data_IF_762667148970
#
_entry.id   IF_762667148970
#
_cell.length_a   1.000
_cell.length_b   1.000
_cell.length_c   1.000
_cell.angle_alpha   90.00
_cell.angle_beta   90.00
_cell.angle_gamma   90.00
#
_symmetry.space_group_name_H-M   'P 1'
#
loop_
_entity.id
_entity.type
_entity.pdbx_description
1 polymer ?
#
# COMPACT_ATOMS: atom_id res chain seq x y z
N UNK A 1 7.83 13.62 14.67
CA UNK A 1 8.37 12.41 13.17
C UNK A 1 8.02 11.09 14.28
N UNK A 2 8.12 10.59 13.00
CA UNK A 2 7.88 8.67 13.45
C UNK A 2 8.18 7.95 12.53
N UNK A 3 8.91 7.16 12.71
CA UNK A 3 9.36 6.26 11.66
C UNK A 3 10.57 5.14 12.27
N UNK A 4 11.00 4.78 11.35
CA UNK A 4 11.75 3.41 11.80
C UNK A 4 13.02 2.76 11.01
N UNK A 5 13.86 1.76 11.04
CA UNK A 5 15.02 1.24 10.29
C UNK A 5 15.65 0.18 10.96
N UNK A 6 15.56 -1.19 10.12
CA UNK A 6 15.90 -2.26 10.70
C UNK A 6 15.21 -2.72 11.80
N UNK A 7 16.19 -2.53 12.70
CA UNK A 7 15.39 -3.45 13.74
C UNK A 7 15.15 -2.03 15.01
N UNK A 8 14.78 -1.08 14.51
CA UNK A 8 14.76 -0.16 15.39
C UNK A 8 13.21 0.42 14.82
N UNK A 9 12.69 1.24 15.90
CA UNK A 9 11.68 2.56 15.68
C UNK A 9 12.16 3.66 16.39
N UNK A 10 11.22 5.14 15.79
CA UNK A 10 12.32 5.88 16.91
C UNK A 10 11.25 7.13 16.58
N UNK A 11 11.16 8.01 17.82
CA UNK A 11 10.31 9.54 17.55
C UNK A 11 10.87 10.69 18.08
N UNK A 12 11.10 11.63 16.87
CA UNK A 12 11.91 12.83 16.86
C UNK A 12 11.17 13.95 17.07
N UNK A 13 11.17 15.04 17.80
CA UNK A 13 10.58 16.32 17.19
C UNK A 13 10.74 17.04 15.91
N UNK A 14 10.51 18.19 15.74
CA UNK A 14 10.78 18.82 14.37
C UNK A 14 12.48 19.75 14.67
N UNK A 15 12.93 20.03 15.88
CA UNK A 15 14.35 20.01 16.76
C UNK A 15 15.35 18.85 16.36
N UNK A 16 15.04 18.11 15.70
CA UNK A 16 15.81 16.87 16.45
C UNK A 16 16.20 16.33 17.88
N UNK A 17 15.20 16.58 18.87
CA UNK A 17 15.12 16.03 19.87
C UNK A 17 14.53 14.56 20.15
N UNK A 18 16.01 13.66 20.03
CA UNK A 18 14.93 12.09 20.48
C UNK A 18 14.18 12.12 21.68
N UNK A 19 12.83 11.43 21.42
CA UNK A 19 11.94 11.01 21.99
C UNK A 19 11.94 9.77 22.88
N UNK A 20 12.19 8.90 21.80
CA UNK A 20 12.47 7.67 21.91
C UNK A 20 13.11 7.09 20.75
N UNK A 21 14.42 5.84 20.70
CA UNK A 21 14.90 4.84 20.03
C UNK A 21 15.02 3.36 20.55
N UNK A 22 13.75 2.88 19.49
CA UNK A 22 13.48 1.10 20.46
C UNK A 22 14.05 0.50 19.54
N UNK A 23 14.25 -0.55 20.20
CA UNK A 23 14.27 -1.96 19.74
C UNK A 23 13.51 -2.33 18.85
N UNK A 24 13.17 -3.33 18.26
CA UNK A 24 11.71 -4.09 17.78
C UNK A 24 11.76 -4.98 18.78
N UNK A 25 10.87 -5.65 19.38
CA UNK A 25 10.14 -6.36 20.78
C UNK A 25 11.01 -7.98 20.38
N UNK A 26 11.80 -8.88 20.67
CA UNK A 26 12.70 -10.05 20.15
C UNK A 26 12.23 -11.09 19.28
N UNK A 27 10.46 -11.02 19.50
CA UNK A 27 9.91 -11.75 18.62
C UNK A 27 9.76 -11.13 16.56
N UNK A 28 9.57 -9.87 16.61
CA UNK A 28 9.46 -9.44 15.68
C UNK A 28 10.76 -8.91 14.79
N UNK A 29 11.22 -8.62 13.65
CA UNK A 29 12.56 -8.26 12.93
C UNK A 29 12.03 -7.45 11.47
N UNK A 30 13.42 -5.96 11.11
CA UNK A 30 12.75 -6.17 9.85
C UNK A 30 11.73 -5.23 9.64
N UNK A 31 11.60 -4.04 10.40
CA UNK A 31 10.73 -2.99 10.18
C UNK A 31 11.22 -2.32 8.92
N UNK A 32 10.23 -1.81 8.16
CA UNK A 32 10.20 -1.22 6.95
C UNK A 32 8.76 -0.19 6.45
N UNK A 33 8.47 0.89 5.80
CA UNK A 33 7.76 1.61 5.13
C UNK A 33 6.74 1.99 6.42
N UNK A 34 5.78 1.11 7.13
CA UNK A 34 4.68 2.06 7.70
C UNK A 34 4.88 1.60 9.44
N UNK A 35 4.73 2.98 10.03
CA UNK A 35 4.62 3.18 11.32
C UNK A 35 3.80 4.19 11.30
N UNK A 36 2.43 4.14 12.17
CA UNK A 36 1.30 4.51 12.66
C UNK A 36 1.06 4.89 13.78
N UNK A 37 0.98 5.96 14.62
CA UNK A 37 0.38 6.26 15.66
C UNK A 37 -0.99 6.20 15.97
N UNK A 38 -1.84 4.91 16.72
CA UNK A 38 -3.06 5.22 16.42
C UNK A 38 -4.08 5.72 17.62
N UNK A 39 -5.02 6.17 17.90
CA UNK A 39 -5.42 7.10 17.94
C UNK A 39 -5.67 6.64 19.84
N UNK A 40 -6.14 5.31 20.10
CA UNK A 40 -5.35 4.53 20.90
C UNK A 40 -4.27 5.03 21.85
N UNK A 41 -3.29 5.82 21.34
CA UNK A 41 -2.17 6.45 21.84
C UNK A 41 -0.82 5.24 21.68
N UNK A 42 -0.79 3.75 21.26
CA UNK A 42 0.08 2.91 20.66
C UNK A 42 0.26 3.49 19.17
N UNK A 43 1.23 2.23 19.13
CA UNK A 43 1.95 2.55 17.72
C UNK A 43 1.49 1.04 17.00
N UNK A 44 1.13 1.48 15.92
CA UNK A 44 1.60 0.16 14.71
C UNK A 44 2.53 -0.31 14.05
N UNK A 45 3.28 -0.78 13.83
CA UNK A 45 4.42 -1.06 13.11
C UNK A 45 4.39 -2.34 12.58
N UNK A 46 4.63 -2.47 10.82
CA UNK A 46 4.70 -3.01 9.86
C UNK A 46 6.07 -3.92 10.15
N UNK A 47 6.23 -4.90 10.59
CA UNK A 47 7.62 -6.04 10.60
C UNK A 47 7.28 -7.02 9.91
N UNK A 48 8.12 -7.99 10.44
CA UNK A 48 8.28 -9.52 9.96
C UNK A 48 8.84 -10.36 11.02
N UNK A 49 7.69 -11.70 11.01
CA UNK A 49 8.34 -12.18 12.49
C UNK A 49 9.92 -13.34 12.42
N UNK A 50 10.53 -12.99 13.23
CA UNK A 50 12.05 -13.80 13.26
C UNK A 50 12.30 -15.18 13.04
N UNK A 51 10.71 -15.75 13.80
CA UNK A 51 10.94 -17.03 13.77
C UNK A 51 9.89 -18.26 13.19
N UNK A 52 8.84 -17.85 12.72
CA UNK A 52 7.99 -18.89 12.12
C UNK A 52 7.98 -20.06 11.78
N UNK A 53 7.70 -21.08 12.69
CA UNK A 53 7.83 -22.58 11.85
C UNK A 53 6.40 -22.59 10.77
N UNK A 54 6.76 -23.57 9.79
CA UNK A 54 6.32 -24.06 9.00
C UNK A 54 6.03 -25.52 9.51
N UNK A 55 4.62 -25.78 8.42
CA UNK A 55 4.06 -26.96 8.56
C UNK A 55 5.12 -27.84 8.09
N UNK A 56 6.13 -27.90 7.31
CA UNK A 56 7.22 -28.67 6.65
C UNK A 56 8.30 -28.61 7.91
N UNK A 57 7.84 -28.34 9.58
CA UNK A 57 8.78 -28.02 10.45
C UNK A 57 9.92 -26.93 10.25
N UNK A 58 10.50 -26.46 9.13
CA UNK A 58 11.76 -25.41 8.77
C UNK A 58 11.28 -24.44 9.78
N UNK A 59 11.92 -23.29 10.10
CA UNK A 59 11.43 -22.03 10.59
C UNK A 59 12.24 -21.15 9.56
N UNK A 60 11.42 -19.94 9.68
CA UNK A 60 11.66 -19.19 8.19
C UNK A 60 11.65 -18.19 9.12
N UNK A 61 12.39 -16.67 8.42
CA UNK A 61 12.11 -15.08 8.87
C UNK A 61 10.80 -15.06 7.75
N UNK A 62 9.46 -14.40 8.57
CA UNK A 62 8.43 -13.88 7.56
C UNK A 62 8.82 -12.55 6.98
N UNK A 63 8.39 -11.95 5.77
CA UNK A 63 8.63 -10.87 5.12
C UNK A 63 7.27 -10.08 5.21
N UNK A 64 7.50 -9.25 5.26
CA UNK A 64 6.53 -7.95 5.45
C UNK A 64 4.92 -8.41 5.62
N UNK A 65 5.16 -9.04 6.42
CA UNK A 65 3.55 -9.64 6.78
C UNK A 65 3.15 -9.43 7.75
N UNK A 66 3.52 -8.87 8.94
CA UNK A 66 3.23 -8.95 10.42
C UNK A 66 2.82 -7.24 10.51
N UNK A 67 1.63 -7.19 10.97
CA UNK A 67 1.42 -6.08 11.93
C UNK A 67 1.77 -6.14 13.35
N UNK A 68 2.47 -5.13 14.29
CA UNK A 68 2.74 -5.53 15.48
C UNK A 68 1.78 -4.12 16.25
N UNK A 69 1.16 -4.20 16.82
CA UNK A 69 0.70 -2.84 18.57
C UNK A 69 1.69 -3.01 19.17
N UNK A 70 2.18 -1.90 19.62
CA UNK A 70 3.07 -1.58 20.86
C UNK A 70 2.57 -0.17 21.81
N UNK A 71 2.97 -0.44 22.73
CA UNK A 71 2.25 0.30 23.73
C UNK A 71 3.15 1.64 23.68
N UNK A 72 3.01 2.42 24.77
CA UNK A 72 3.87 4.08 24.66
C UNK A 72 5.05 3.47 25.22
N UNK A 73 5.57 2.41 25.45
CA UNK A 73 6.25 2.07 26.61
C UNK A 73 7.44 1.24 26.45
N UNK A 74 7.08 0.70 24.54
CA UNK A 74 7.51 0.02 23.92
C UNK A 74 6.70 -1.98 24.22
N UNK A 75 5.76 -2.10 25.03
CA UNK A 75 5.34 -3.41 25.35
C UNK A 75 4.14 -4.13 24.29
N UNK A 76 4.42 -5.09 23.51
CA UNK A 76 3.68 -5.62 22.69
C UNK A 76 2.33 -5.90 23.34
N UNK A 77 1.42 -5.29 22.98
CA UNK A 77 -0.03 -5.33 22.86
C UNK A 77 -0.88 -6.61 22.11
N UNK A 78 -0.41 -6.20 21.06
CA UNK A 78 -1.16 -7.15 20.04
C UNK A 78 -0.47 -7.52 18.74
N UNK A 79 -0.59 -8.27 18.10
CA UNK A 79 -0.39 -8.65 16.47
C UNK A 79 -1.01 -9.35 15.47
N UNK A 80 -1.00 -8.58 14.29
CA UNK A 80 -1.91 -9.40 12.86
C UNK A 80 -0.48 -10.16 12.29
N UNK A 81 -0.66 -11.52 12.68
CA UNK A 81 0.33 -12.13 11.45
C UNK A 81 -0.45 -12.25 10.20
N UNK A 82 -0.40 -11.82 9.38
CA UNK A 82 -1.14 -11.88 8.08
C UNK A 82 -1.01 -13.07 7.32
N UNK A 83 -0.38 -13.78 7.43
CA UNK A 83 -0.21 -15.18 7.12
C UNK A 83 -1.27 -16.46 7.41
N UNK A 84 -1.38 -16.15 8.40
CA UNK A 84 -2.37 -16.96 9.48
C UNK A 84 -4.18 -16.16 9.21
N UNK A 85 -3.85 -14.68 8.82
CA UNK A 85 -5.44 -14.46 8.49
C UNK A 85 -5.51 -14.37 7.08
N UNK A 86 -5.18 -14.18 5.70
CA UNK A 86 -5.29 -13.93 4.19
C UNK A 86 -4.72 -15.36 3.77
N UNK A 87 -4.27 -15.30 2.57
CA UNK A 87 -3.77 -15.95 1.12
C UNK A 87 -2.32 -16.32 1.05
N UNK A 88 -2.12 -16.49 1.65
CA UNK A 88 -0.05 -16.25 1.57
C UNK A 88 0.52 -17.05 0.15
N UNK A 89 -0.69 -18.05 -0.39
CA UNK A 89 -0.66 -18.73 -1.73
C UNK A 89 -1.41 -18.51 -2.66
N UNK A 90 -2.11 -16.97 -3.12
CA UNK A 90 -2.77 -16.25 -3.88
C UNK A 90 -1.48 -16.03 -4.98
N UNK A 91 -1.49 -16.41 -5.61
CA UNK A 91 -0.08 -16.12 -6.79
C UNK A 91 -0.35 -15.22 -7.88
N UNK A 92 -1.64 -15.29 -7.92
CA UNK A 92 -1.84 -14.49 -9.26
C UNK A 92 -1.86 -13.38 -9.46
N UNK A 93 -1.31 -11.85 -8.51
CA UNK A 93 -0.31 -10.94 -8.55
C UNK A 93 0.56 -11.25 -8.66
N UNK A 94 1.65 -12.32 -7.80
CA UNK A 94 2.69 -12.29 -8.04
C UNK A 94 3.46 -12.78 -9.40
N UNK A 95 2.20 -13.79 -10.14
CA UNK A 95 2.65 -14.27 -11.31
C UNK A 95 2.56 -13.23 -12.70
N UNK A 96 2.21 -11.91 -12.32
CA UNK A 96 2.22 -10.78 -13.46
C UNK A 96 2.43 -9.28 -12.78
N UNK A 97 3.40 -9.72 -11.75
CA UNK A 97 4.62 -8.50 -11.20
C UNK A 97 5.65 -8.30 -12.31
N UNK A 98 5.57 -6.89 -12.20
CA UNK A 98 7.56 -6.76 -13.55
C UNK A 98 8.39 -6.96 -12.11
N UNK A 99 9.31 -7.92 -12.47
CA UNK A 99 10.76 -7.96 -11.90
C UNK A 99 11.53 -7.25 -11.53
N UNK A 100 11.61 -6.28 -12.76
CA UNK A 100 12.41 -5.37 -12.68
C UNK A 100 12.07 -3.90 -11.92
N UNK A 101 10.84 -4.17 -10.64
CA UNK A 101 10.65 -3.02 -10.13
C UNK A 101 9.73 -3.93 -8.61
N UNK A 102 10.60 -4.49 -7.74
CA UNK A 102 10.72 -5.27 -6.46
C UNK A 102 10.86 -4.37 -5.39
N UNK A 103 9.49 -3.19 -4.91
CA UNK A 103 10.26 -2.37 -4.29
C UNK A 103 11.06 -1.34 -4.03
N UNK A 104 12.37 -1.42 -3.58
CA UNK A 104 12.87 -0.47 -3.98
C UNK A 104 14.41 -1.67 -4.45
N UNK A 105 14.14 -2.73 -4.92
CA UNK A 105 15.12 -3.27 -6.04
C UNK A 105 14.46 -3.69 -7.51
N UNK A 106 15.47 -2.55 -7.58
CA UNK A 106 15.14 -2.00 -9.44
C UNK A 106 16.40 -3.15 -9.80
N UNK A 107 15.90 -4.08 -10.63
CA UNK A 107 17.03 -4.51 -11.61
C UNK A 107 16.37 -4.18 -12.89
N UNK A 108 16.96 -3.52 -13.98
CA UNK A 108 16.65 -3.19 -15.34
C UNK A 108 16.61 -4.68 -15.95
N UNK A 109 17.31 -5.66 -15.70
CA UNK A 109 17.43 -6.76 -16.64
C UNK A 109 16.23 -7.55 -16.38
N UNK A 110 15.45 -7.45 -15.17
CA UNK A 110 14.03 -7.99 -14.84
C UNK A 110 13.21 -7.54 -15.84
N UNK A 111 13.33 -6.06 -16.27
CA UNK A 111 11.96 -5.24 -16.33
C UNK A 111 11.47 -5.65 -17.48
N UNK A 112 9.68 -5.61 -17.51
CA UNK A 112 8.99 -6.38 -18.07
C UNK A 112 8.84 -7.86 -18.17
N UNK A 113 9.69 -8.78 -17.23
CA UNK A 113 9.66 -9.92 -16.93
C UNK A 113 8.74 -10.20 -15.66
N UNK A 114 7.94 -11.66 -16.37
CA UNK A 114 7.40 -12.05 -14.98
C UNK A 114 7.56 -13.35 -14.58
N UNK A 115 7.07 -13.84 -13.83
CA UNK A 115 7.34 -15.49 -12.78
C UNK A 115 6.18 -16.23 -14.12
N UNK A 116 6.87 -17.54 -14.34
CA UNK A 116 5.94 -18.52 -14.61
C UNK A 116 5.52 -19.29 -13.18
N UNK A 117 4.44 -20.33 -13.69
CA UNK A 117 3.95 -21.30 -12.23
C UNK A 117 5.19 -22.16 -12.33
N UNK A 118 5.88 -22.71 -12.80
CA UNK A 118 7.16 -23.26 -13.11
C UNK A 118 8.50 -22.73 -11.71
N UNK A 119 8.21 -21.22 -12.14
CA UNK A 119 9.37 -20.72 -11.38
C UNK A 119 9.04 -20.39 -9.65
N UNK A 120 7.67 -20.47 -9.47
CA UNK A 120 6.93 -20.05 -8.07
C UNK A 120 7.09 -21.73 -8.06
N UNK A 121 6.92 -23.34 -8.47
CA UNK A 121 7.06 -24.25 -7.66
C UNK A 121 8.79 -24.71 -7.67
N UNK A 122 9.54 -24.13 -8.47
CA UNK A 122 10.72 -24.44 -8.01
C UNK A 122 11.43 -23.41 -7.30
N UNK A 123 11.20 -22.26 -6.61
CA UNK A 123 11.36 -21.80 -5.69
C UNK A 123 10.49 -22.56 -4.03
N UNK A 124 9.30 -22.85 -4.31
CA UNK A 124 8.69 -23.48 -3.45
C UNK A 124 9.59 -25.02 -3.27
N UNK A 125 9.84 -25.94 -4.03
CA UNK A 125 10.56 -27.04 -3.79
C UNK A 125 12.21 -27.00 -3.62
N UNK A 126 13.18 -25.49 -3.83
CA UNK A 126 14.27 -25.28 -3.69
C UNK A 126 14.72 -24.70 -2.06
N UNK A 127 12.82 -24.46 -1.33
CA UNK A 127 13.04 -23.76 -0.22
C UNK A 127 14.16 -22.26 -0.38
N UNK A 128 13.69 -21.58 -1.56
CA UNK A 128 14.20 -20.32 -1.30
C UNK A 128 13.22 -19.23 -0.43
N UNK A 129 13.82 -18.46 0.91
CA UNK A 129 13.67 -18.01 1.19
C UNK A 129 14.18 -16.73 1.42
N UNK A 130 14.01 -15.74 2.36
CA UNK A 130 13.81 -14.00 1.93
C UNK A 130 12.91 -13.10 1.17
N UNK A 131 13.72 -12.18 0.85
CA UNK A 131 13.02 -10.67 0.51
C UNK A 131 13.07 -10.87 -1.14
N UNK A 132 12.11 -11.89 -1.66
CA UNK A 132 11.97 -12.71 -3.33
C UNK A 132 10.55 -12.40 -3.17
N UNK A 133 10.28 -11.80 -4.34
CA UNK A 133 8.42 -12.26 -4.53
C UNK A 133 8.35 -13.72 -5.17
N UNK A 134 7.01 -13.47 -4.26
CA UNK A 134 6.91 -15.51 -4.30
C UNK A 134 5.55 -15.90 -3.20
N UNK A 135 5.04 -16.81 -3.48
CA UNK A 135 4.19 -17.59 -2.66
C UNK A 135 5.15 -18.03 -1.18
N UNK A 136 3.98 -17.90 -0.10
CA UNK A 136 3.75 -18.94 1.24
C UNK A 136 4.85 -18.23 2.12
N UNK A 137 4.76 -18.73 3.13
CA UNK A 137 5.21 -17.75 4.29
C UNK A 137 7.13 -17.67 3.99
N UNK A 138 7.44 -16.46 4.47
CA UNK A 138 9.69 -16.48 4.22
C UNK A 138 9.26 -16.24 3.28
N UNK A 139 8.75 -15.60 2.13
CA UNK A 139 8.84 -15.10 0.57
C UNK A 139 8.03 -13.67 0.87
N UNK A 140 8.11 -12.60 0.25
CA UNK A 140 7.58 -11.34 0.10
C UNK A 140 5.87 -11.78 -0.62
N UNK A 141 5.09 -12.48 -0.20
CA UNK A 141 4.03 -12.84 -0.89
C UNK A 141 2.60 -11.95 -0.54
N UNK A 142 3.16 -10.90 0.36
CA UNK A 142 1.71 -9.81 0.59
C UNK A 142 2.49 -8.35 0.40
N UNK A 143 4.11 -8.20 0.98
CA UNK A 143 4.36 -6.64 0.53
C UNK A 143 3.83 -5.85 1.28
N UNK A 144 3.66 -5.62 2.85
CA UNK A 144 2.38 -4.72 3.19
C UNK A 144 3.43 -3.24 3.72
N UNK A 145 2.46 -2.29 2.77
CA UNK A 145 3.61 -0.89 2.84
C UNK A 145 2.77 0.34 3.61
N UNK A 146 1.87 0.01 3.72
CA UNK A 146 0.88 0.99 5.21
C UNK A 146 0.03 0.46 5.85
N UNK A 147 0.14 0.20 7.01
CA UNK A 147 -1.10 0.07 8.06
C UNK A 147 -1.58 1.26 8.56
N UNK A 148 -2.68 1.69 9.11
CA UNK A 148 -3.54 2.65 9.41
C UNK A 148 -4.74 2.44 10.57
N UNK A 149 -5.18 3.10 11.46
CA UNK A 149 -6.01 2.73 12.61
C UNK A 149 -7.85 3.45 12.41
N UNK A 150 -8.43 2.58 12.36
CA UNK A 150 -9.77 2.61 12.62
C UNK A 150 -10.32 2.77 13.50
N UNK A 151 -10.48 3.64 14.60
CA UNK A 151 -10.64 4.22 15.74
C UNK A 151 -12.11 3.86 15.93
N UNK A 152 -12.99 3.61 14.88
CA UNK A 152 -14.49 3.72 14.98
C UNK A 152 -14.70 2.14 15.25
N UNK A 153 -14.16 1.04 15.20
CA UNK A 153 -14.76 -0.35 15.63
C UNK A 153 -13.04 -0.84 15.48
N UNK A 154 -12.08 -0.64 15.97
CA UNK A 154 -11.31 -0.98 16.88
C UNK A 154 -10.51 -2.28 15.68
N UNK A 155 -10.03 -1.11 14.49
CA UNK A 155 -9.73 -2.44 13.42
C UNK A 155 -8.11 -1.46 12.61
N UNK A 156 -7.83 -2.38 12.32
CA UNK A 156 -6.82 -1.93 11.04
C UNK A 156 -7.06 -1.88 9.68
N UNK A 157 -6.52 -0.98 8.76
CA UNK A 157 -6.41 -1.02 7.23
C UNK A 157 -5.16 -1.49 6.77
N UNK A 158 -4.81 -2.00 5.84
CA UNK A 158 -3.31 -2.37 4.99
C UNK A 158 -3.61 -2.11 3.92
N UNK A 159 -2.23 -2.19 3.34
CA UNK A 159 -2.04 -1.82 2.13
C UNK A 159 -1.04 -3.16 1.66
N UNK A 160 -1.42 -4.19 0.77
CA UNK A 160 -0.84 -4.95 0.20
C UNK A 160 -0.33 -4.87 -0.89
N UNK A 161 0.92 -5.32 -1.57
CA UNK A 161 1.26 -4.54 -2.88
C UNK A 161 1.37 -5.51 -3.46
N UNK A 162 1.66 -6.94 -3.46
CA UNK A 162 1.61 -8.09 -4.16
C UNK A 162 0.18 -8.87 -3.86
N UNK A 163 -1.09 -8.52 -3.32
CA UNK A 163 -2.05 -8.95 -3.21
C UNK A 163 -3.07 -8.04 -4.07
N UNK A 164 -2.48 -6.83 -4.60
CA UNK A 164 -2.81 -6.16 -5.28
C UNK A 164 -4.28 -5.70 -4.14
N UNK A 165 -4.16 -5.55 -3.28
CA UNK A 165 -5.56 -5.25 -2.41
C UNK A 165 -5.32 -4.10 -0.95
N UNK A 166 -6.27 -3.18 -1.00
CA UNK A 166 -6.28 -2.97 0.36
C UNK A 166 -7.16 -3.72 1.18
N UNK A 167 -7.22 -4.30 2.28
CA UNK A 167 -7.93 -5.02 3.25
C UNK A 167 -8.33 -4.70 4.74
N UNK A 168 -9.51 -4.46 5.43
CA UNK A 168 -9.98 -3.63 6.57
C UNK A 168 -9.72 -5.45 7.57
N UNK A 169 -9.18 -5.30 8.50
CA UNK A 169 -9.15 -6.79 9.95
C UNK A 169 -9.31 -6.19 10.73
N UNK A 170 -10.14 -6.91 11.91
CA UNK A 170 -10.43 -6.12 13.03
C UNK A 170 -9.77 -6.73 13.55
N UNK A 171 -9.73 -6.40 14.94
CA UNK A 171 -9.15 -6.53 16.31
C UNK A 171 -8.99 -8.00 16.50
N UNK A 172 -10.41 -8.92 16.68
CA UNK A 172 -10.72 -10.00 16.55
C UNK A 172 -10.02 -11.53 15.57
N UNK A 173 -8.71 -10.71 14.34
CA UNK A 173 -8.17 -11.53 13.52
C UNK A 173 -8.78 -11.50 11.92
N UNK A 174 -10.50 -11.27 11.83
CA UNK A 174 -10.95 -11.70 10.81
C UNK A 174 -11.37 -10.68 10.03
N UNK A 175 -11.16 -10.55 9.00
CA UNK A 175 -11.36 -9.73 7.67
C UNK A 175 -12.65 -9.58 7.88
N UNK A 176 -13.11 -7.81 7.43
CA UNK A 176 -14.00 -7.20 7.09
C UNK A 176 -14.65 -7.25 5.75
N UNK A 177 -13.59 -6.85 5.24
CA UNK A 177 -13.83 -6.09 3.92
C UNK A 177 -12.15 -6.15 2.70
N UNK A 178 -12.55 -6.76 1.57
CA UNK A 178 -11.18 -6.66 0.55
C UNK A 178 -11.43 -5.77 -0.14
N UNK A 179 -10.58 -4.31 -0.80
CA UNK A 179 -11.23 -3.54 -1.81
C UNK A 179 -9.69 -3.92 -3.03
N UNK A 180 -9.78 -5.14 -4.03
CA UNK A 180 -9.04 -5.20 -4.56
C UNK A 180 -9.97 -5.94 -6.29
N UNK A 181 -9.16 -6.37 -6.98
CA UNK A 181 -9.53 -7.28 -7.69
C UNK A 181 -10.25 -8.62 -7.68
N UNK A 182 -11.30 -9.38 -7.48
CA UNK A 182 -11.94 -10.42 -7.75
C UNK A 182 -11.19 -11.74 -7.54
N UNK A 183 -10.03 -11.91 -8.97
CA UNK A 183 -9.58 -12.51 -9.82
C UNK A 183 -8.83 -13.27 -8.53
N UNK A 184 -8.78 -14.68 -8.78
CA UNK A 184 -7.31 -15.52 -7.59
C UNK A 184 -7.42 -15.67 -5.94
N UNK A 185 -8.61 -15.16 -5.91
CA UNK A 185 -8.72 -14.87 -4.28
C UNK A 185 -10.05 -16.31 -4.29
N UNK A 186 -9.46 -17.10 -3.07
CA UNK A 186 -10.15 -18.53 -2.86
C UNK A 186 -11.86 -18.56 -2.27
N UNK A 187 -12.46 -19.40 -2.51
CA UNK A 187 -13.83 -19.35 -1.79
C UNK A 187 -13.91 -18.47 -0.11
N UNK A 188 -13.27 -19.16 0.38
CA UNK A 188 -12.99 -17.99 1.80
C UNK A 188 -13.17 -16.63 1.50
N UNK A 189 -12.69 -16.22 1.02
CA UNK A 189 -12.47 -14.68 0.72
C UNK A 189 -13.26 -14.01 -0.32
N UNK A 190 -14.37 -14.78 -1.20
CA UNK A 190 -15.44 -14.22 -1.98
C UNK A 190 -16.62 -13.30 -0.87
N UNK A 191 -16.80 -13.89 -0.03
CA UNK A 191 -17.63 -13.23 0.80
C UNK A 191 -17.02 -11.56 1.90
N UNK A 192 -16.03 -11.30 1.61
CA UNK A 192 -14.95 -10.14 1.69
C UNK A 192 -14.97 -8.85 0.97
N UNK A 193 -14.95 -9.63 -0.59
CA UNK A 193 -14.66 -8.62 -1.52
C UNK A 193 -15.64 -7.78 -1.97
N UNK A 194 -15.30 -6.45 -2.04
CA UNK A 194 -15.99 -5.61 -2.30
C UNK A 194 -16.96 -4.72 -3.42
N UNK A 195 -18.30 -4.93 -3.78
CA UNK A 195 -18.79 -4.92 -4.97
C UNK A 195 -18.58 -3.19 -5.14
N UNK A 196 -17.93 -2.98 -6.84
CA UNK A 196 -18.11 -1.73 -6.95
C UNK A 196 -19.59 -1.21 -7.53
N UNK A 197 -19.65 -0.18 -7.08
CA UNK A 197 -20.84 0.75 -7.45
C UNK A 197 -20.94 2.31 -7.75
N UNK A 198 -21.39 3.10 -8.93
CA UNK A 198 -21.32 4.63 -9.64
C UNK A 198 -22.27 5.08 -8.46
N UNK A 199 -21.91 6.69 -8.25
CA UNK A 199 -22.63 7.46 -7.59
C UNK A 199 -24.16 7.42 -7.63
N UNK A 200 -25.05 6.67 -7.91
CA UNK A 200 -25.82 6.17 -7.95
C UNK A 200 -26.57 5.16 -7.04
N UNK A 201 -25.19 4.28 -6.91
CA UNK A 201 -25.34 2.80 -6.37
C UNK A 201 -25.86 1.78 -7.07
N UNK A 202 -25.56 2.12 -8.71
CA UNK A 202 -25.50 0.88 -9.57
C UNK A 202 -24.28 -0.04 -9.44
N UNK A 203 -24.65 -1.11 -9.52
CA UNK A 203 -23.46 -2.14 -9.97
C UNK A 203 -22.61 -1.46 -10.72
N UNK A 204 -21.17 -1.67 -10.71
CA UNK A 204 -20.73 -1.89 -11.79
C UNK A 204 -19.62 -3.35 -12.13
N UNK A 205 -19.85 -3.79 -13.17
CA UNK A 205 -19.40 -5.14 -13.80
C UNK A 205 -18.02 -4.90 -14.18
N UNK A 206 -16.88 -5.56 -13.71
CA UNK A 206 -15.81 -5.79 -13.91
C UNK A 206 -15.27 -7.16 -14.39
N UNK A 207 -14.86 -7.07 -15.86
CA UNK A 207 -14.59 -8.48 -16.61
C UNK A 207 -13.67 -9.27 -15.63
N UNK A 208 -13.33 -10.25 -16.92
CA UNK A 208 -12.01 -11.41 -16.37
C UNK A 208 -12.12 -11.42 -14.77
N UNK A 209 -13.36 -12.13 -14.15
CA UNK A 209 -13.17 -12.50 -12.88
C UNK A 209 -12.72 -11.52 -11.97
N UNK A 210 -13.76 -10.41 -12.57
CA UNK A 210 -13.82 -8.74 -11.60
C UNK A 210 -12.18 -8.01 -11.59
N UNK A 211 -11.27 -8.66 -12.39
CA UNK A 211 -10.23 -7.68 -12.62
C UNK A 211 -10.16 -6.73 -13.13
N UNK A 212 -10.87 -6.57 -14.48
CA UNK A 212 -10.95 -5.42 -15.87
C UNK A 212 -12.35 -4.87 -15.55
N UNK A 213 -12.19 -3.71 -14.63
CA UNK A 213 -13.53 -3.00 -14.60
C UNK A 213 -13.24 -1.67 -15.62
N UNK A 214 -14.71 -0.69 -15.51
CA UNK A 214 -14.88 0.18 -16.68
C UNK A 214 -13.69 1.08 -17.04
N UNK A 215 -13.09 1.34 -15.92
CA UNK A 215 -11.94 2.42 -16.02
C UNK A 215 -10.83 1.93 -16.01
N UNK A 216 -10.69 0.91 -16.21
CA UNK A 216 -9.43 -0.15 -16.83
C UNK A 216 -8.98 0.48 -18.28
N UNK A 217 -9.82 0.83 -18.90
CA UNK A 217 -10.02 0.68 -20.58
C UNK A 217 -9.92 2.26 -20.81
N UNK A 218 -10.83 2.61 -20.17
CA UNK A 218 -11.19 4.30 -20.48
C UNK A 218 -10.05 5.09 -20.09
N UNK A 219 -9.87 5.84 -21.21
CA UNK A 219 -9.05 6.99 -21.09
C UNK A 219 -9.81 8.05 -20.03
N UNK A 220 -11.16 8.26 -20.20
CA UNK A 220 -11.23 9.26 -19.16
C UNK A 220 -11.67 9.30 -17.61
N UNK A 221 -11.58 8.18 -17.42
CA UNK A 221 -10.97 6.97 -16.03
C UNK A 221 -12.29 6.65 -15.50
N UNK A 222 -12.81 6.32 -14.37
CA UNK A 222 -14.12 5.75 -14.16
C UNK A 222 -13.62 4.46 -13.23
N UNK A 223 -14.38 3.80 -12.84
CA UNK A 223 -13.84 2.67 -11.21
C UNK A 223 -12.88 1.69 -12.03
N UNK A 224 -11.95 1.83 -11.12
CA UNK A 224 -10.96 0.70 -11.01
C UNK A 224 -10.58 0.66 -9.92
N UNK A 225 -9.50 -0.92 -9.96
CA UNK A 225 -9.19 -1.20 -8.42
C UNK A 225 -7.32 -0.32 -8.42
N UNK A 226 -7.19 -0.70 -7.16
CA UNK A 226 -5.47 -0.55 -7.35
C UNK A 226 -4.82 -1.51 -7.45
N UNK A 227 -3.44 -1.31 -8.12
CA UNK A 227 -2.46 -2.16 -8.15
C UNK A 227 -1.29 -1.86 -8.01
N UNK A 228 -0.06 -2.60 -7.15
CA UNK A 228 0.74 -2.76 -6.60
C UNK A 228 0.86 -1.36 -5.57
N UNK A 229 -0.43 -0.91 -4.84
CA UNK A 229 -0.34 -0.06 -4.21
C UNK A 229 0.09 0.57 -3.14
N UNK A 230 0.30 1.77 -2.79
CA UNK A 230 0.87 2.32 -1.78
C UNK A 230 0.02 3.51 -1.28
N UNK A 231 -0.39 3.83 0.25
CA UNK A 231 -1.04 4.23 1.26
C UNK A 231 -2.02 3.81 1.21
N UNK A 232 -2.95 3.39 2.16
CA UNK A 232 -3.88 3.19 2.08
C UNK A 232 -4.96 4.31 3.60
N UNK A 233 -4.91 5.16 3.75
CA UNK A 233 -4.42 5.94 4.73
C UNK A 233 -6.50 6.70 5.03
N UNK A 234 -7.11 6.17 5.94
CA UNK A 234 -8.18 6.95 6.55
C UNK A 234 -8.50 8.40 5.98
N UNK A 235 -9.39 8.79 5.88
CA UNK A 235 -9.47 10.32 6.24
C UNK A 235 -10.70 10.70 7.13
N UNK A 236 -10.21 10.30 8.44
CA UNK A 236 -10.82 10.62 9.34
C UNK A 236 -11.67 11.66 9.83
N UNK A 237 -11.62 12.44 9.38
CA UNK A 237 -12.83 13.49 9.16
C UNK A 237 -13.96 13.65 8.09
N UNK A 238 -13.95 12.48 7.98
CA UNK A 238 -15.19 11.67 6.33
C UNK A 238 -15.55 10.63 7.04
N UNK A 239 -15.09 10.11 7.79
CA UNK A 239 -14.96 8.43 7.90
C UNK A 239 -16.40 8.35 9.16
N UNK A 240 -16.66 7.38 9.32
CA UNK A 240 -17.82 6.74 10.55
C UNK A 240 -17.61 5.00 10.58
N UNK A 241 -17.94 5.14 11.76
CA UNK A 241 -18.39 3.42 11.36
C UNK A 241 -19.21 2.29 10.21
N UNK A 242 -20.09 3.39 9.74
CA UNK A 242 -20.55 2.57 8.58
C UNK A 242 -20.17 3.13 7.60
N UNK A 243 -20.20 4.19 6.91
CA UNK A 243 -19.17 4.80 5.45
C UNK A 243 -17.94 4.96 6.11
N UNK A 244 -16.79 4.57 5.53
CA UNK A 244 -15.17 4.86 5.26
C UNK A 244 -15.34 5.59 4.02
N UNK A 245 -13.89 6.34 4.32
CA UNK A 245 -13.28 7.31 3.13
C UNK A 245 -12.19 6.96 3.17
N UNK A 246 -11.20 6.81 1.90
CA UNK A 246 -9.46 6.30 1.92
C UNK A 246 -9.18 6.95 0.92
N UNK A 247 -7.87 6.85 0.55
CA UNK A 247 -6.94 8.07 0.06
C UNK A 247 -5.97 6.55 -0.37
N UNK A 248 -5.78 6.43 -1.50
CA UNK A 248 -4.58 5.71 -2.24
C UNK A 248 -3.76 6.13 -3.36
N UNK A 249 -2.49 6.07 -3.27
CA UNK A 249 -1.76 5.81 -4.42
C UNK A 249 -1.54 4.48 -5.56
N UNK A 250 -2.29 4.51 -6.10
CA UNK A 250 -2.30 3.01 -7.43
C UNK A 250 -1.32 3.29 -8.06
N UNK A 251 -0.12 2.76 -7.98
CA UNK A 251 1.02 2.80 -8.81
C UNK A 251 0.82 1.63 -10.25
N UNK A 252 0.34 0.74 -10.19
CA UNK A 252 -0.15 0.76 -11.41
C UNK A 252 0.23 -0.56 -12.23
N UNK A 253 1.03 -1.15 -11.37
CA UNK A 253 2.03 -1.90 -12.55
C UNK A 253 1.61 -3.27 -12.81
N UNK A 254 0.89 -4.11 -12.48
CA UNK A 254 -0.26 -4.79 -12.48
C UNK A 254 -1.28 -5.06 -13.01
N UNK A 255 -1.73 -3.89 -13.67
CA UNK A 255 -3.02 -3.29 -14.03
C UNK A 255 -3.70 -4.13 -14.79
N UNK A 256 -4.82 -4.79 -14.10
CA UNK A 256 -5.87 -5.58 -14.98
C UNK A 256 -5.56 -6.70 -14.86
N UNK A 257 -4.67 -7.63 -13.79
CA UNK A 257 -3.93 -8.88 -13.69
C UNK A 257 -3.07 -9.06 -14.73
N UNK A 258 -2.77 -8.22 -15.20
CA UNK A 258 -1.64 -8.41 -16.89
C UNK A 258 -0.30 -7.32 -16.90
N UNK A 259 0.68 -7.54 -17.49
CA UNK A 259 1.68 -6.71 -18.28
C UNK A 259 1.08 -5.79 -19.32
N UNK A 260 1.10 -4.89 -20.09
CA UNK A 260 0.35 -4.25 -20.80
C UNK A 260 1.63 -4.58 -22.08
N UNK A 261 1.07 -4.33 -22.87
CA UNK A 261 2.12 -4.62 -24.58
C UNK A 261 3.01 -3.89 -24.72
N UNK A 262 3.11 -2.61 -23.70
CA UNK A 262 4.19 -1.83 -24.16
C UNK A 262 4.50 -0.87 -22.78
N UNK A 263 5.78 -0.71 -22.15
CA UNK A 263 5.85 -0.68 -20.81
C UNK A 263 5.28 0.85 -20.59
N UNK A 264 5.66 1.81 -21.70
CA UNK A 264 4.29 3.04 -21.76
C UNK A 264 3.50 3.32 -21.29
N UNK A 265 2.66 2.00 -21.32
CA UNK A 265 1.17 1.90 -21.27
C UNK A 265 0.92 2.07 -20.00
N UNK A 266 1.62 1.77 -19.15
CA UNK A 266 1.51 1.82 -17.64
C UNK A 266 1.37 3.23 -17.33
N UNK A 267 0.66 3.49 -15.95
CA UNK A 267 0.26 5.05 -15.50
C UNK A 267 -0.16 4.41 -14.04
N UNK A 268 0.10 5.43 -13.25
CA UNK A 268 0.13 5.50 -11.45
C UNK A 268 -1.14 6.90 -12.04
N UNK A 269 -2.13 6.41 -10.63
CA UNK A 269 -3.31 7.45 -10.42
C UNK A 269 -3.18 7.72 -8.81
N UNK A 270 -3.22 8.72 -7.93
CA UNK A 270 -3.90 9.33 -6.71
C UNK A 270 -5.58 8.72 -6.97
N UNK A 271 -6.43 8.02 -5.72
CA UNK A 271 -7.83 7.73 -5.56
C UNK A 271 -8.08 7.73 -4.39
N UNK A 272 -9.11 7.96 -4.34
CA UNK A 272 -10.18 8.17 -3.21
C UNK A 272 -11.42 7.01 -3.29
N UNK A 273 -11.78 6.73 -2.35
CA UNK A 273 -12.79 5.44 -2.49
C UNK A 273 -13.41 6.25 -1.20
N UNK A 274 -14.91 6.06 -1.28
CA UNK A 274 -16.28 5.83 -0.26
C UNK A 274 -16.56 4.36 -0.19
N UNK A 275 -16.18 3.59 0.88
CA UNK A 275 -16.84 2.53 1.31
C UNK A 275 -18.02 2.23 2.00
N UNK A 276 -19.35 1.31 1.89
CA UNK A 276 -20.09 1.38 2.55
C UNK A 276 -20.02 -0.27 3.12
N UNK A 277 -19.79 -0.13 4.54
CA UNK A 277 -19.05 -1.04 5.07
C UNK A 277 -20.49 -2.48 5.63
N UNK A 278 -21.51 -1.06 5.67
CA UNK A 278 -22.62 -2.37 5.74
C UNK A 278 -23.06 -3.24 4.42
N UNK A 279 -22.98 -2.78 3.48
CA UNK A 279 -23.39 -2.75 2.16
C UNK A 279 -22.55 -3.47 1.28
N UNK A 280 -21.46 -3.90 1.70
CA UNK A 280 -20.17 -4.54 1.41
C UNK A 280 -20.01 -3.36 -0.52
N UNK A 281 -20.26 -2.33 -0.06
CA UNK A 281 -19.86 -1.94 -1.79
C UNK A 281 -18.97 -0.84 -1.67
N UNK A 282 -18.23 -0.39 -2.88
CA UNK A 282 -17.24 0.44 -3.17
C UNK A 282 -17.61 1.71 -4.13
N UNK A 283 -17.15 2.76 -4.06
CA UNK A 283 -17.59 4.00 -4.92
C UNK A 283 -16.28 4.73 -5.05
N UNK A 284 -15.53 4.83 -6.09
CA UNK A 284 -14.44 5.46 -6.37
C UNK A 284 -15.08 7.34 -6.81
N UNK A 285 -14.79 7.90 -5.74
CA UNK A 285 -15.46 9.05 -5.87
C UNK A 285 -14.19 10.20 -6.09
N UNK A 286 -12.90 9.97 -6.43
CA UNK A 286 -12.09 10.75 -7.17
C UNK A 286 -11.04 10.10 -7.53
N UNK A 287 -10.34 10.65 -8.75
CA UNK A 287 -8.59 10.09 -8.91
C UNK A 287 -8.26 11.22 -9.62
N UNK A 288 -6.50 10.52 -9.92
CA UNK A 288 -5.87 12.16 -10.27
C UNK A 288 -4.53 10.60 -11.13
N UNK A 289 -3.89 11.70 -12.49
CA UNK A 289 -2.57 10.92 -12.97
C UNK A 289 -2.86 9.85 -14.04
N UNK A 290 -4.00 9.47 -14.36
CA UNK A 290 -4.26 8.76 -15.69
C UNK A 290 -4.01 9.34 -16.68
N UNK A 291 -4.48 10.72 -17.20
CA UNK A 291 -4.33 11.67 -18.48
C UNK A 291 -2.63 12.14 -18.33
N UNK A 292 -1.76 11.73 -17.34
CA UNK A 292 -0.38 12.03 -17.46
C UNK A 292 0.51 10.75 -17.98
N UNK A 293 -0.50 9.65 -18.40
CA UNK A 293 0.29 8.25 -18.41
C UNK A 293 2.04 7.92 -18.05
N UNK A 294 2.78 7.30 -18.46
CA UNK A 294 3.93 6.68 -18.38
C UNK A 294 4.84 8.02 -17.89
N UNK A 295 4.63 9.26 -18.02
CA UNK A 295 5.50 10.06 -17.51
C UNK A 295 5.48 10.36 -16.50
N UNK A 296 4.20 10.56 -15.82
CA UNK A 296 4.22 10.63 -14.10
C UNK A 296 4.17 9.09 -13.60
N UNK A 297 4.32 8.23 -14.31
CA UNK A 297 4.07 6.68 -13.62
C UNK A 297 5.23 6.61 -12.59
N UNK A 298 4.75 6.25 -11.46
CA UNK A 298 5.66 5.62 -9.99
C UNK A 298 5.40 4.31 -9.90
N UNK A 299 6.53 3.39 -10.49
CA UNK A 299 6.15 1.55 -10.21
C UNK A 299 5.95 1.40 -8.59
N UNK A 300 7.14 2.18 -7.85
CA UNK A 300 6.94 1.90 -6.50
C UNK A 300 6.94 3.31 -5.73
N UNK A 301 6.74 3.00 -4.28
CA UNK A 301 6.48 4.03 -3.10
C UNK A 301 5.55 5.23 -3.27
N UNK A 302 5.47 5.92 -3.30
CA UNK A 302 4.49 7.18 -3.45
C UNK A 302 3.19 7.49 -2.17
N UNK A 303 2.41 8.40 -2.78
CA UNK A 303 2.03 8.86 -1.17
C UNK A 303 0.26 9.36 -1.80
N UNK A 304 -0.75 9.12 -1.11
CA UNK A 304 -1.56 9.90 -1.19
C UNK A 304 -2.71 10.21 -0.03
N UNK A 305 -2.59 11.49 0.34
CA UNK A 305 -3.23 11.60 1.76
C UNK A 305 -4.06 13.00 1.68
N UNK A 306 -5.22 12.34 1.93
CA UNK A 306 -5.90 13.58 2.74
C UNK A 306 -5.37 14.78 3.65
N UNK A 307 -5.94 16.18 3.90
CA UNK A 307 -5.36 17.31 4.73
C UNK A 307 -6.78 17.85 5.15
N UNK A 308 -6.77 17.71 6.46
CA UNK A 308 -7.97 18.25 6.90
C UNK A 308 -7.91 19.93 6.85
N UNK A 309 -6.70 20.57 7.17
CA UNK A 309 -6.61 21.96 7.08
C UNK A 309 -7.20 22.57 6.19
N UNK A 310 -7.03 22.05 4.73
CA UNK A 310 -7.22 22.73 3.81
C UNK A 310 -7.98 22.45 2.86
N UNK A 311 -8.89 21.40 3.35
CA UNK A 311 -9.85 19.99 3.11
C UNK A 311 -9.14 19.86 1.44
N UNK A 312 -7.78 19.50 1.22
CA UNK A 312 -7.60 18.92 0.41
C UNK A 312 -6.91 17.33 0.02
N UNK A 313 -6.65 17.17 -0.93
CA UNK A 313 -5.38 15.70 -0.73
C UNK A 313 -4.01 16.39 -1.74
N UNK A 314 -3.32 15.99 -1.13
CA UNK A 314 -1.71 15.71 -1.15
C UNK A 314 -1.15 14.46 -1.78
N UNK A 315 -0.78 14.67 -3.12
CA UNK A 315 0.04 13.17 -3.87
C UNK A 315 1.37 14.11 -3.58
N UNK A 316 1.92 12.50 -3.31
CA UNK A 316 3.77 12.30 -3.91
C UNK A 316 3.72 11.63 -4.76
N UNK A 317 4.29 11.99 -5.91
CA UNK A 317 4.07 10.67 -7.17
C UNK A 317 5.95 10.53 -6.67
N UNK A 318 6.38 9.87 -6.36
CA UNK A 318 8.15 9.78 -5.81
C UNK A 318 8.88 8.90 -6.66
N UNK A 319 8.35 8.45 -7.61
CA UNK A 319 9.36 7.53 -8.47
C UNK A 319 8.51 8.29 -10.19
N UNK A 320 8.05 9.25 -10.22
CA UNK A 320 7.62 9.55 -11.45
C UNK A 320 8.82 10.05 -12.40
N UNK A 321 8.22 9.30 -13.81
CA UNK A 321 9.60 9.49 -14.63
C UNK A 321 10.32 8.75 -15.07
N UNK A 322 10.77 7.70 -13.61
CA UNK A 322 11.68 6.81 -13.95
C UNK A 322 10.91 5.55 -15.31
N UNK A 323 12.19 5.74 -16.09
CA UNK A 323 11.63 5.34 -17.39
C UNK A 323 12.55 3.92 -17.51
N UNK A 324 12.17 3.47 -18.29
CA UNK A 324 12.96 1.82 -18.71
C UNK A 324 13.47 1.31 -19.77
N UNK A 325 14.63 1.47 -20.18
CA UNK A 325 14.97 1.13 -21.83
C UNK A 325 15.35 -0.43 -21.33
N UNK A 326 13.97 -1.29 -21.81
CA UNK A 326 13.70 -2.46 -21.74
C UNK A 326 14.86 -3.07 -22.63
N UNK A 327 15.22 -2.64 -24.16
CA UNK A 327 15.87 -2.94 -24.59
C UNK A 327 17.52 -2.94 -24.24
N UNK A 328 17.53 -1.48 -23.76
CA UNK A 328 18.95 -1.67 -23.05
C UNK A 328 19.62 -2.44 -21.58
N UNK A 329 18.63 -2.88 -21.11
CA UNK A 329 18.69 -3.12 -19.50
C UNK A 329 18.81 -1.90 -18.68
N UNK A 330 18.56 -0.57 -18.76
CA UNK A 330 18.83 0.33 -18.42
C UNK A 330 17.48 1.45 -17.61
N UNK A 331 17.78 2.22 -16.69
CA UNK A 331 17.00 3.20 -16.18
C UNK A 331 17.11 4.55 -17.11
N UNK A 332 16.29 5.45 -17.80
CA UNK A 332 16.71 5.92 -19.20
C UNK A 332 16.58 7.22 -18.43
N UNK A 333 16.12 7.83 -17.16
CA UNK A 333 16.57 9.04 -16.45
C UNK A 333 16.15 8.44 -15.00
N UNK A 334 16.85 10.02 -13.91
CA UNK A 334 16.95 9.69 -12.61
C UNK A 334 15.16 10.20 -12.68
N UNK A 335 14.60 9.73 -11.59
CA UNK A 335 13.27 10.19 -10.83
C UNK A 335 12.86 11.48 -10.60
N UNK A 336 11.89 12.01 -10.99
CA UNK A 336 11.41 13.85 -10.98
C UNK A 336 10.32 13.36 -10.37
N UNK A 337 10.49 13.09 -9.25
CA UNK A 337 9.56 13.13 -7.74
C UNK A 337 8.62 14.21 -8.31
N UNK A 338 7.19 14.57 -7.80
CA UNK A 338 6.24 15.11 -7.49
C UNK A 338 5.23 15.33 -6.52
N UNK A 339 5.41 16.43 -6.07
CA UNK A 339 4.20 17.03 -4.88
C UNK A 339 3.00 17.63 -5.67
N UNK A 340 1.62 17.29 -5.66
CA UNK A 340 0.82 17.74 -6.33
C UNK A 340 -0.42 17.85 -5.15
N UNK A 341 -0.77 19.14 -4.77
CA UNK A 341 -2.24 19.61 -3.82
C UNK A 341 -3.06 19.98 -4.45
N UNK A 342 -4.49 19.09 -4.19
CA UNK A 342 -5.62 19.88 -4.74
C UNK A 342 -6.44 19.75 -3.38
N UNK A 343 -7.64 20.98 -4.18
CA UNK A 343 -8.78 20.99 -3.11
C UNK A 343 -9.81 19.86 -3.74
N UNK A 344 -10.70 19.52 -2.77
CA UNK A 344 -11.28 18.55 -2.37
C UNK A 344 -12.09 18.28 -3.39
N UNK A 345 -12.17 17.32 -4.40
CA UNK A 345 -12.78 16.97 -5.66
C UNK A 345 -12.27 17.84 -7.19
N UNK A 346 -11.02 18.57 -6.62
CA UNK A 346 -10.46 19.34 -7.86
C UNK A 346 -9.64 18.24 -8.61
N UNK A 347 -9.54 18.47 -9.90
CA UNK A 347 -8.78 17.74 -11.05
C UNK A 347 -7.68 18.54 -11.67
N UNK A 348 -7.14 19.75 -10.90
CA UNK A 348 -6.16 20.81 -11.16
C UNK A 348 -5.57 21.05 -10.08
N UNK A 349 -3.96 20.81 -9.35
CA UNK A 349 -3.71 21.06 -8.64
C UNK A 349 -3.29 22.30 -8.62
N UNK A 350 -3.80 22.95 -6.70
CA UNK A 350 -3.24 24.51 -6.52
C UNK A 350 -2.13 24.36 -6.36
N UNK A 351 -1.16 23.34 -6.05
CA UNK A 351 0.29 23.48 -5.86
C UNK A 351 0.93 22.05 -6.62
N UNK A 352 2.04 22.46 -7.39
CA UNK A 352 2.89 21.75 -8.00
C UNK A 352 4.33 22.33 -7.67
N UNK A 353 4.71 21.08 -7.24
CA UNK A 353 6.60 21.01 -6.90
C UNK A 353 6.92 20.10 -7.50
N UNK A 354 7.83 20.19 -8.66
CA UNK A 354 8.40 18.94 -9.25
C UNK A 354 10.22 19.01 -8.47
N UNK A 355 11.03 17.87 -8.31
CA UNK A 355 11.94 17.71 -7.62
C UNK A 355 12.94 17.66 -8.57
N UNK A 356 14.60 17.94 -8.47
CA UNK A 356 14.93 17.79 -9.86
C UNK A 356 16.70 17.10 -9.19
N UNK A 357 17.35 16.12 -9.37
CA UNK A 357 18.45 15.86 -9.04
C UNK A 357 18.12 15.29 -7.63
N UNK A 358 17.36 14.96 -6.82
CA UNK A 358 16.85 14.03 -5.67
C UNK A 358 16.97 12.66 -5.76
N UNK A 359 17.33 11.73 -7.19
CA UNK A 359 16.72 10.61 -6.99
C UNK A 359 15.27 9.74 -6.70
N UNK A 360 15.65 8.79 -6.16
CA UNK A 360 14.37 8.01 -5.78
C UNK A 360 13.25 8.85 -4.43
N UNK A 361 12.46 9.39 -4.44
CA UNK A 361 11.81 9.33 -3.58
C UNK A 361 11.15 7.75 -2.31
N UNK A 362 10.54 8.29 -1.42
CA UNK A 362 10.01 6.81 -0.93
C UNK A 362 8.47 7.61 -0.34
N UNK A 363 8.03 8.75 0.43
CA UNK A 363 7.24 9.25 1.30
C UNK A 363 7.42 10.99 1.36
N UNK A 364 6.53 11.91 1.42
CA UNK A 364 6.83 13.29 1.66
C UNK A 364 5.09 13.59 2.08
N UNK A 365 5.22 14.26 2.91
CA UNK A 365 4.52 14.66 4.19
C UNK A 365 4.40 15.70 4.32
N UNK A 366 3.33 17.01 4.17
CA UNK A 366 3.25 18.19 4.71
C UNK A 366 3.33 17.78 6.41
N UNK A 367 4.17 19.20 6.69
CA UNK A 367 3.99 19.18 8.45
C UNK A 367 3.62 20.86 8.70
N UNK A 368 3.09 20.52 9.52
CA UNK A 368 2.15 22.13 10.40
C UNK A 368 3.32 22.15 11.48
N UNK A 369 4.05 23.50 11.38
CA UNK A 369 5.06 24.19 12.57
C UNK A 369 3.61 24.27 13.43
N UNK A 370 2.89 24.51 13.99
CA UNK A 370 1.79 25.28 14.54
C UNK A 370 1.29 23.77 15.29
N UNK A 371 0.99 22.95 14.77
CA UNK A 371 1.13 21.65 15.39
C UNK A 371 2.31 20.97 15.87
N UNK A 372 3.48 21.29 15.39
CA UNK A 372 4.27 20.68 16.06
C UNK A 372 4.74 21.38 16.98
N UNK A 373 4.64 22.66 17.49
CA UNK A 373 4.74 23.18 18.58
C UNK A 373 3.89 23.86 19.17
N UNK A 374 2.80 23.26 19.11
CA UNK A 374 1.58 23.85 20.04
C UNK A 374 1.44 23.26 21.51
N UNK A 375 1.16 24.02 21.91
CA UNK A 375 1.29 23.96 23.79
C UNK A 375 0.24 22.51 23.75
N UNK A 376 0.92 21.38 24.76
CA UNK A 376 0.15 20.45 25.21
C UNK A 376 -0.94 21.05 25.56
N UNK A 377 -2.19 20.03 25.39
CA UNK A 377 -3.37 20.18 25.72
C UNK A 377 -3.36 20.33 27.17
N UNK A 378 -3.76 20.96 28.50
CA UNK A 378 -3.62 21.05 29.92
C UNK A 378 -4.60 19.56 29.82
N UNK A 379 -4.16 18.17 30.35
CA UNK A 379 -5.08 17.28 30.53
C UNK A 379 -5.84 17.69 31.80
N UNK A 380 -6.90 17.49 31.00
CA UNK A 380 -8.26 17.96 32.26
C UNK A 380 -8.68 16.06 32.40
#
# INVERSE_FOLDING_TARGET
>A
MLWGYGQRYVKYDLMGREIFNRELPSGYIDFSHSMDQAENGNYLLRVASANTKLPDGKNVRSVRDVIVEVAPNGEVVDDWKLYEILDPYRSTAILVLDQGAVCLNIDAKAAGKTFSHEDLAKMNSEGAFGDIAGTGVGRNWAHVNSVDYDQNDDSIIISSRHQNAIVKIGRDKEVKWILGAHKGWNDKFKKYLLQPVDSKGKKIVCEDEGSKCPGYENEKGGFDWTWTQHTAFIIDSKTNKDILYLAAFDNGDSRGMEQPALAEMKYSRAVVYKIDQKKMTVEQIWEYGKERGNKWFSPVTSLTKYMDDKNSIMVYSATAGMGYDLAAGKVLGAATPVIDEFKWGAKEPSVMIKFTGVGNGYQAMPISVDKAFAPKPKNK
#
